data_IF_329449358553
#
_entry.id   IF_329449358553
#
_cell.length_a   1.000
_cell.length_b   1.000
_cell.length_c   1.000
_cell.angle_alpha   90.00
_cell.angle_beta   90.00
_cell.angle_gamma   90.00
#
_symmetry.space_group_name_H-M   'P 1'
#
loop_
_entity.id
_entity.type
_entity.pdbx_description
1 polymer ?
#
# COMPACT_ATOMS: atom_id res chain seq x y z
N UNK A 1 -8.81 -21.30 45.06
CA UNK A 1 -7.47 -20.21 43.74
C UNK A 1 -8.01 -20.64 42.76
N UNK A 2 -7.69 -20.18 41.75
CA UNK A 2 -7.58 -20.62 40.56
C UNK A 2 -6.05 -20.54 40.20
N UNK A 3 -5.69 -22.07 39.70
CA UNK A 3 -4.50 -21.95 39.09
C UNK A 3 -4.27 -21.69 37.83
N UNK A 4 -3.86 -20.16 37.99
CA UNK A 4 -3.28 -19.37 36.63
C UNK A 4 -2.07 -20.66 36.36
N UNK A 5 -1.93 -21.57 35.36
CA UNK A 5 -1.32 -22.16 34.66
C UNK A 5 -0.47 -20.84 33.87
N UNK A 6 0.42 -20.58 34.09
CA UNK A 6 1.57 -19.62 33.22
C UNK A 6 1.77 -20.53 32.24
N UNK A 7 1.16 -20.13 31.13
CA UNK A 7 1.45 -20.61 29.78
C UNK A 7 3.14 -20.19 29.55
N UNK A 8 4.11 -21.28 28.86
CA UNK A 8 5.44 -21.19 28.90
C UNK A 8 5.28 -20.19 27.85
N UNK A 9 6.50 -19.36 28.17
CA UNK A 9 7.17 -18.03 27.08
C UNK A 9 7.43 -18.82 25.59
N UNK A 10 7.48 -19.67 25.34
CA UNK A 10 7.36 -20.27 24.32
C UNK A 10 7.13 -20.93 23.50
N UNK A 11 5.40 -20.94 24.10
CA UNK A 11 3.98 -21.06 23.57
C UNK A 11 3.02 -19.85 23.13
N UNK A 12 3.93 -18.81 23.22
CA UNK A 12 3.36 -17.49 23.03
C UNK A 12 3.41 -16.72 21.62
N UNK A 13 2.68 -16.80 20.78
CA UNK A 13 2.50 -15.98 19.53
C UNK A 13 3.85 -14.77 19.63
N UNK A 14 4.05 -14.09 18.39
CA UNK A 14 5.25 -13.40 18.49
C UNK A 14 4.23 -12.15 18.36
N UNK A 15 3.31 -11.45 18.50
CA UNK A 15 2.57 -10.60 19.34
C UNK A 15 2.56 -10.63 20.84
N UNK A 16 2.60 -11.27 21.08
CA UNK A 16 2.98 -11.56 23.25
C UNK A 16 4.46 -11.36 23.42
N UNK A 17 5.15 -12.26 22.27
CA UNK A 17 6.79 -12.07 22.81
C UNK A 17 6.97 -10.32 22.52
N UNK A 18 6.72 -9.65 21.49
CA UNK A 18 7.05 -8.58 21.56
C UNK A 18 6.90 -7.82 22.61
N UNK A 19 6.20 -7.83 23.69
CA UNK A 19 5.69 -7.81 25.42
C UNK A 19 6.77 -7.77 25.81
N UNK A 20 7.67 -8.61 25.63
CA UNK A 20 8.58 -9.42 26.32
C UNK A 20 9.98 -8.40 26.13
N UNK A 21 9.92 -7.77 24.81
CA UNK A 21 11.86 -7.94 24.13
C UNK A 21 11.60 -6.76 23.56
N UNK A 22 10.42 -5.57 23.06
CA UNK A 22 10.38 -4.23 22.92
C UNK A 22 10.52 -3.22 23.88
N UNK A 23 11.71 -2.54 23.11
CA UNK A 23 11.84 -1.49 24.07
C UNK A 23 10.18 -0.49 24.40
N UNK A 24 9.28 -0.34 23.34
CA UNK A 24 7.82 0.09 23.29
C UNK A 24 7.25 -1.08 23.07
N UNK A 25 6.76 -1.91 24.13
CA UNK A 25 5.68 -2.76 23.80
C UNK A 25 4.60 -2.65 22.93
N UNK A 26 4.17 -2.01 23.67
CA UNK A 26 2.70 -1.24 23.35
C UNK A 26 2.04 -0.64 21.82
N UNK A 27 3.24 -0.36 21.39
CA UNK A 27 3.56 0.39 19.52
C UNK A 27 4.08 -0.96 19.15
N UNK A 28 4.84 -1.59 19.18
CA UNK A 28 5.05 -3.03 18.79
C UNK A 28 4.00 -3.61 18.25
N UNK A 29 3.46 -4.19 19.48
CA UNK A 29 2.16 -5.06 19.79
C UNK A 29 1.17 -4.94 19.10
N UNK A 30 0.82 -3.60 18.85
CA UNK A 30 -0.34 -2.59 17.98
C UNK A 30 0.33 -2.69 16.31
N UNK A 31 1.97 -2.47 16.38
CA UNK A 31 1.86 -2.54 14.76
C UNK A 31 2.01 -3.71 14.30
N UNK A 32 2.19 -5.01 15.40
CA UNK A 32 2.51 -6.45 14.71
C UNK A 32 0.92 -6.93 14.10
N UNK A 33 0.09 -6.34 14.99
CA UNK A 33 -1.43 -6.50 14.90
C UNK A 33 -1.90 -6.18 13.45
N UNK A 34 -1.82 -4.81 13.48
CA UNK A 34 -2.36 -3.82 12.28
C UNK A 34 -1.37 -4.09 10.95
N UNK A 35 -0.42 -4.43 11.12
CA UNK A 35 0.51 -5.02 9.82
C UNK A 35 -0.74 -6.28 8.96
N UNK A 36 -1.05 -7.09 9.92
CA UNK A 36 -1.28 -8.17 9.06
C UNK A 36 -2.76 -7.57 8.63
N UNK A 37 -3.56 -6.92 9.50
CA UNK A 37 -4.80 -6.60 9.62
C UNK A 37 -4.76 -5.41 7.34
N UNK A 38 -3.44 -4.86 7.79
CA UNK A 38 -3.35 -3.92 6.34
C UNK A 38 -3.00 -5.14 4.96
N UNK A 39 -2.48 -5.96 5.48
CA UNK A 39 -1.64 -6.87 4.44
C UNK A 39 -3.06 -7.54 3.66
N UNK A 40 -3.88 -8.27 4.52
CA UNK A 40 -5.27 -8.92 4.26
C UNK A 40 -6.18 -7.89 3.65
N UNK A 41 -5.98 -6.81 3.93
CA UNK A 41 -6.77 -5.88 3.39
C UNK A 41 -6.21 -5.20 1.98
N UNK A 42 -4.67 -5.32 1.89
CA UNK A 42 -4.50 -5.26 0.39
C UNK A 42 -4.99 -6.43 -0.45
N UNK A 43 -4.63 -7.09 -0.12
CA UNK A 43 -5.31 -8.63 -1.07
C UNK A 43 -6.21 -8.26 -1.08
N UNK A 44 -7.28 -8.04 -0.56
CA UNK A 44 -8.46 -7.69 -0.70
C UNK A 44 -9.25 -6.97 -1.63
N UNK A 45 -8.15 -6.09 -2.11
CA UNK A 45 -8.79 -4.24 -2.28
C UNK A 45 -8.09 -4.93 -4.16
N UNK A 46 -7.07 -5.53 -4.26
CA UNK A 46 -6.27 -5.75 -5.26
C UNK A 46 -7.98 -6.79 -6.00
N UNK A 47 -8.08 -7.42 -5.54
CA UNK A 47 -9.61 -8.68 -5.87
C UNK A 47 -10.63 -7.47 -6.34
N UNK A 48 -11.07 -6.64 -5.33
CA UNK A 48 -12.13 -5.80 -5.37
C UNK A 48 -11.70 -4.79 -6.79
N UNK A 49 -10.50 -4.28 -7.27
CA UNK A 49 -9.59 -3.62 -8.30
C UNK A 49 -10.29 -4.60 -9.67
N UNK A 50 -9.76 -5.79 -9.49
CA UNK A 50 -9.85 -6.66 -10.51
C UNK A 50 -11.72 -6.95 -10.88
N UNK A 51 -12.31 -6.38 -10.05
CA UNK A 51 -13.87 -7.10 -10.23
C UNK A 51 -14.37 -5.98 -10.84
N UNK A 52 -13.95 -4.80 -10.34
CA UNK A 52 -14.55 -3.61 -10.51
C UNK A 52 -14.17 -3.01 -12.17
N UNK A 53 -12.97 -3.37 -12.57
CA UNK A 53 -12.26 -3.36 -13.70
C UNK A 53 -13.23 -3.91 -14.83
N UNK A 54 -13.10 -5.85 -14.47
CA UNK A 54 -14.05 -6.35 -15.18
C UNK A 54 -15.79 -5.95 -15.63
N UNK A 55 -15.96 -4.82 -14.64
CA UNK A 55 -17.28 -4.32 -14.55
C UNK A 55 -17.34 -3.22 -15.32
N UNK A 56 -16.67 -2.60 -15.69
CA UNK A 56 -16.31 -1.00 -16.16
C UNK A 56 -16.00 -0.65 -17.11
N UNK A 57 -16.88 -1.68 -17.70
CA UNK A 57 -17.56 -1.48 -19.71
C UNK A 57 -17.99 0.01 -20.05
N UNK A 58 -17.47 0.54 -20.88
CA UNK A 58 -18.80 1.74 -21.24
C UNK A 58 -19.60 0.79 -21.67
N UNK A 59 -21.04 1.21 -22.24
CA UNK A 59 -22.16 0.88 -22.83
C UNK A 59 -22.36 1.89 -23.91
N UNK A 60 -21.69 2.96 -24.27
CA UNK A 60 -21.49 4.01 -24.90
C UNK A 60 -20.23 3.66 -26.16
N UNK A 61 -20.44 3.46 -27.14
CA UNK A 61 -19.26 3.16 -28.98
C UNK A 61 -18.19 4.23 -28.75
N UNK A 62 -17.16 4.07 -28.52
CA UNK A 62 -16.32 4.62 -28.85
C UNK A 62 -16.25 5.82 -30.31
N UNK A 63 -16.42 6.28 -29.88
CA UNK A 63 -16.36 7.87 -31.26
C UNK A 63 -15.17 7.37 -32.57
N UNK A 64 -15.85 7.73 -33.79
CA UNK A 64 -14.96 7.80 -34.59
C UNK A 64 -13.43 8.25 -34.85
N UNK A 65 -12.36 7.74 -35.40
CA UNK A 65 -11.64 8.97 -35.98
C UNK A 65 -11.87 10.48 -36.32
N UNK A 66 -11.79 11.85 -35.80
CA UNK A 66 -11.65 12.78 -36.34
C UNK A 66 -13.65 13.13 -35.07
N UNK A 67 -14.31 12.55 -34.44
CA UNK A 67 -15.20 13.19 -33.75
C UNK A 67 -14.96 14.33 -33.10
N UNK A 68 -16.05 15.05 -32.99
CA UNK A 68 -15.91 16.27 -32.19
C UNK A 68 -15.86 16.24 -30.85
N UNK A 69 -15.67 17.62 -30.13
CA UNK A 69 -15.65 17.65 -28.63
C UNK A 69 -16.74 17.45 -28.03
N UNK A 70 -17.69 17.70 -28.92
CA UNK A 70 -19.31 17.46 -28.71
C UNK A 70 -19.64 16.09 -28.88
N UNK A 71 -19.06 15.36 -29.99
CA UNK A 71 -19.10 13.72 -30.46
C UNK A 71 -18.40 12.73 -28.85
N UNK A 72 -17.67 13.48 -28.41
CA UNK A 72 -16.98 12.64 -27.18
C UNK A 72 -17.18 12.77 -25.82
N UNK A 73 -17.97 13.91 -25.89
CA UNK A 73 -18.57 14.49 -24.20
C UNK A 73 -19.47 13.26 -23.99
N UNK A 74 -20.23 12.35 -24.05
CA UNK A 74 -20.94 11.16 -23.81
C UNK A 74 -20.28 10.28 -23.45
N UNK A 75 -19.10 9.97 -24.31
CA UNK A 75 -18.62 8.70 -24.63
C UNK A 75 -17.37 8.81 -23.16
N UNK A 76 -17.15 10.06 -23.21
CA UNK A 76 -16.09 10.56 -22.13
C UNK A 76 -17.41 10.29 -20.71
N UNK A 77 -17.90 11.17 -20.04
CA UNK A 77 -18.97 10.83 -19.49
C UNK A 77 -19.12 9.33 -19.12
N UNK A 78 -19.69 8.66 -20.28
CA UNK A 78 -20.15 7.01 -19.76
C UNK A 78 -19.12 6.34 -19.20
N UNK A 79 -17.42 6.98 -19.82
CA UNK A 79 -15.70 6.42 -19.09
C UNK A 79 -15.82 6.40 -17.90
N UNK A 80 -16.10 7.98 -17.93
CA UNK A 80 -15.80 8.27 -16.31
C UNK A 80 -16.59 7.75 -15.33
N UNK A 81 -17.64 7.78 -15.41
CA UNK A 81 -18.83 7.15 -14.52
C UNK A 81 -18.27 5.30 -14.42
N UNK A 82 -18.05 4.82 -15.12
CA UNK A 82 -17.59 3.26 -14.78
C UNK A 82 -16.08 3.40 -14.30
N UNK A 83 -15.88 4.11 -14.37
CA UNK A 83 -13.99 4.42 -13.93
C UNK A 83 -14.21 4.18 -12.49
N UNK A 84 -15.18 4.84 -11.66
CA UNK A 84 -15.36 5.52 -10.25
C UNK A 84 -15.06 4.76 -9.52
N UNK A 85 -15.93 3.26 -9.87
CA UNK A 85 -15.80 1.60 -8.47
C UNK A 85 -13.99 1.67 -8.88
N UNK A 86 -13.36 1.61 -10.24
CA UNK A 86 -12.41 1.17 -9.81
C UNK A 86 -11.65 1.67 -9.27
N UNK A 87 -11.63 3.51 -9.53
CA UNK A 87 -10.81 4.26 -9.19
C UNK A 87 -10.93 4.78 -6.98
N UNK A 88 -11.90 3.77 -6.75
CA UNK A 88 -12.44 3.86 -5.43
C UNK A 88 -11.89 3.10 -4.94
N UNK A 89 -11.56 1.52 -5.56
CA UNK A 89 -10.85 0.60 -4.76
C UNK A 89 -9.10 0.53 -4.81
N UNK A 90 -8.86 1.40 -5.77
CA UNK A 90 -7.54 1.70 -6.31
C UNK A 90 -7.23 2.78 -5.01
N UNK A 91 -7.73 3.74 -4.98
CA UNK A 91 -7.50 4.58 -3.76
C UNK A 91 -7.07 3.84 -2.15
N UNK A 92 -8.31 2.79 -2.12
CA UNK A 92 -8.52 2.52 -0.81
C UNK A 92 -6.71 1.12 -0.73
N UNK A 93 -6.53 0.60 -1.82
CA UNK A 93 -5.55 -0.04 -2.23
C UNK A 93 -3.95 -0.04 -1.98
N UNK A 94 -3.90 1.94 -2.42
CA UNK A 94 -3.10 2.80 -2.05
C UNK A 94 -2.94 3.09 0.10
N UNK A 95 -4.26 3.33 0.42
CA UNK A 95 -4.28 3.74 2.03
C UNK A 95 -3.98 2.14 2.60
N UNK A 96 -3.73 0.78 2.11
CA UNK A 96 -3.89 -0.71 2.89
C UNK A 96 -2.28 -0.08 2.70
N UNK A 97 -1.39 -0.03 1.58
CA UNK A 97 -0.13 -0.36 1.61
C UNK A 97 0.63 0.64 2.22
N UNK A 98 0.18 1.95 2.32
CA UNK A 98 0.45 3.06 3.09
C UNK A 98 0.56 2.68 4.95
N UNK A 99 -0.75 1.70 5.09
CA UNK A 99 -1.21 1.17 6.13
C UNK A 99 0.35 0.54 6.73
N UNK A 100 0.80 -0.53 5.50
CA UNK A 100 1.36 -1.65 6.12
C UNK A 100 2.81 -1.09 5.87
N UNK A 101 2.99 -0.02 5.55
CA UNK A 101 4.53 0.63 5.41
C UNK A 101 4.61 0.84 6.71
N UNK A 102 3.14 2.08 7.13
CA UNK A 102 3.55 2.64 8.79
C UNK A 102 4.23 1.53 9.86
N UNK A 103 3.36 0.54 9.69
CA UNK A 103 3.18 -0.37 10.93
C UNK A 103 4.68 -1.11 10.65
N UNK A 104 5.75 -1.46 9.55
CA UNK A 104 6.54 -1.51 9.49
C UNK A 104 7.63 -0.52 10.11
N UNK A 105 7.28 0.59 9.96
CA UNK A 105 8.41 1.65 10.41
C UNK A 105 8.42 1.56 12.05
N UNK A 106 7.29 1.20 12.82
CA UNK A 106 7.14 1.61 13.97
C UNK A 106 7.82 -0.03 14.63
N UNK A 107 7.48 -1.25 14.03
CA UNK A 107 7.70 -2.12 14.30
C UNK A 107 9.35 -2.41 13.97
N UNK A 108 10.34 -1.58 12.90
CA UNK A 108 11.83 -1.61 12.82
C UNK A 108 12.12 -0.35 13.19
N UNK A 109 11.57 0.32 13.90
CA UNK A 109 12.20 1.61 14.68
C UNK A 109 12.37 1.44 16.01
N UNK A 110 12.37 0.33 16.66
CA UNK A 110 12.77 -0.35 17.68
C UNK A 110 14.27 -0.46 17.61
N UNK A 111 14.94 -0.13 19.10
CA UNK A 111 16.27 -0.30 19.00
C UNK A 111 17.29 -1.81 18.61
N UNK A 112 15.95 -2.75 18.97
CA UNK A 112 16.46 -4.52 19.07
C UNK A 112 16.43 -4.65 17.86
N UNK A 113 15.23 -4.30 16.46
CA UNK A 113 15.20 -4.73 15.28
C UNK A 113 16.08 -3.90 13.87
N UNK A 114 17.20 -3.63 14.53
CA UNK A 114 17.71 -2.70 13.45
C UNK A 114 18.63 -3.76 12.29
N UNK A 115 18.37 -4.92 12.09
CA UNK A 115 18.55 -6.04 11.08
C UNK A 115 17.39 -6.43 10.43
N UNK A 116 16.01 -5.75 10.71
CA UNK A 116 14.62 -6.00 10.31
C UNK A 116 14.60 -4.51 9.58
N UNK A 117 15.38 -3.63 9.54
CA UNK A 117 15.40 -2.48 9.68
C UNK A 117 15.82 -2.12 7.88
N UNK A 118 17.65 -3.04 7.87
CA UNK A 118 18.16 -2.73 6.53
C UNK A 118 17.16 -3.83 5.83
N UNK A 119 16.52 -4.56 5.95
CA UNK A 119 15.66 -5.80 5.03
C UNK A 119 14.65 -4.22 4.73
N UNK A 120 13.85 -3.46 5.86
CA UNK A 120 12.93 -2.73 5.38
C UNK A 120 13.05 -1.53 4.64
N UNK A 121 14.06 -1.30 5.09
CA UNK A 121 15.53 -0.06 4.41
C UNK A 121 15.58 -0.13 2.80
N UNK A 122 15.71 -1.56 1.86
CA UNK A 122 16.22 -1.93 0.63
C UNK A 122 14.45 -1.83 0.01
N UNK A 123 13.67 -2.13 0.28
CA UNK A 123 12.50 -2.38 0.03
C UNK A 123 11.75 -0.66 0.37
N UNK A 124 11.82 0.42 0.64
CA UNK A 124 11.25 1.13 1.12
C UNK A 124 11.19 1.99 -0.22
N UNK A 125 11.23 2.02 -1.66
CA UNK A 125 10.87 2.78 -2.72
C UNK A 125 9.42 2.13 -3.35
N UNK A 126 9.74 0.53 -2.74
CA UNK A 126 8.53 -0.15 -3.52
C UNK A 126 7.14 0.04 -2.24
N UNK A 127 7.32 0.60 -1.33
CA UNK A 127 6.03 1.09 -0.33
C UNK A 127 6.12 2.68 -0.40
N UNK A 128 6.98 3.40 -0.97
CA UNK A 128 6.71 5.02 -1.17
C UNK A 128 6.03 5.19 -2.25
N UNK A 129 5.98 4.42 -3.54
CA UNK A 129 5.38 4.65 -4.67
C UNK A 129 3.77 4.86 -4.39
N UNK A 130 3.08 3.68 -3.52
CA UNK A 130 1.65 3.49 -3.02
C UNK A 130 1.31 4.65 -2.37
N UNK A 131 2.50 5.31 -1.18
CA UNK A 131 2.48 6.56 -0.41
C UNK A 131 1.95 7.27 -1.80
N UNK A 132 2.90 7.48 -3.25
CA UNK A 132 2.54 9.12 -3.50
C UNK A 132 1.43 8.34 -4.61
N UNK A 133 1.00 7.41 -4.59
CA UNK A 133 -0.41 6.79 -5.38
C UNK A 133 -1.65 7.61 -4.27
N UNK A 134 -1.75 7.39 -2.93
CA UNK A 134 -2.41 7.96 -1.77
C UNK A 134 -2.83 9.59 -2.14
N UNK A 135 -1.36 10.02 -2.41
CA UNK A 135 -1.04 11.46 -2.30
C UNK A 135 -1.82 11.90 -3.73
N UNK A 136 -1.69 11.28 -5.07
CA UNK A 136 -2.82 11.79 -5.88
C UNK A 136 -3.96 12.08 -5.89
N UNK A 137 -4.31 11.11 -5.20
CA UNK A 137 -6.07 10.90 -4.85
C UNK A 137 -6.42 12.03 -4.11
N UNK A 138 -5.80 12.50 -2.66
CA UNK A 138 -5.84 13.13 -1.65
C UNK A 138 -5.60 14.80 -1.83
N UNK A 139 -4.87 14.86 -2.62
CA UNK A 139 -4.06 16.58 -2.78
C UNK A 139 -4.11 16.56 -4.46
N UNK A 140 -5.49 16.26 -5.20
CA UNK A 140 -5.78 16.45 -6.65
C UNK A 140 -6.36 17.95 -6.43
N UNK A 141 -6.96 18.82 -5.72
CA UNK A 141 -6.93 20.18 -5.51
C UNK A 141 -6.37 20.93 -5.74
N UNK A 142 -5.19 20.41 -4.96
CA UNK A 142 -3.94 21.80 -4.20
C UNK A 142 -2.98 21.28 -5.65
N UNK A 143 -3.36 20.66 -7.05
CA UNK A 143 -2.91 20.48 -8.22
C UNK A 143 -3.93 21.46 -9.21
N UNK A 144 -4.78 21.57 -8.80
CA UNK A 144 -5.42 22.38 -10.31
C UNK A 144 -5.03 23.73 -10.56
N UNK A 145 -5.08 24.33 -11.37
CA UNK A 145 -4.51 25.60 -11.76
C UNK A 145 -4.53 26.66 -10.91
N UNK A 146 -4.20 27.81 -11.08
CA UNK A 146 -3.62 28.65 -9.95
C UNK A 146 -3.44 28.42 -8.10
N UNK A 147 -3.22 27.02 -8.21
CA UNK A 147 -3.42 26.38 -6.78
C UNK A 147 -1.60 25.84 -6.17
N UNK A 148 -1.35 25.75 -5.38
CA UNK A 148 -0.11 26.14 -4.82
C UNK A 148 0.98 24.71 -5.50
N UNK A 149 0.37 23.83 -5.52
CA UNK A 149 0.62 22.25 -6.32
C UNK A 149 0.74 22.55 -7.37
N UNK A 150 0.49 23.57 -8.46
CA UNK A 150 -0.29 23.71 -10.02
C UNK A 150 1.48 23.03 -10.25
N UNK A 151 2.32 23.74 -10.21
CA UNK A 151 3.86 22.99 -10.76
C UNK A 151 3.93 21.71 -11.15
N UNK A 152 3.57 20.65 -10.17
CA UNK A 152 3.69 19.30 -10.00
C UNK A 152 2.75 18.52 -10.78
N UNK A 153 1.86 19.15 -11.77
CA UNK A 153 1.15 18.45 -12.97
C UNK A 153 2.18 18.75 -14.14
N UNK A 154 2.75 17.58 -14.42
CA UNK A 154 3.38 18.05 -15.71
C UNK A 154 2.53 17.37 -16.50
N UNK A 155 2.58 18.58 -18.11
CA UNK A 155 1.65 18.07 -19.08
C UNK A 155 2.01 16.84 -19.54
N UNK A 156 1.09 15.84 -20.28
CA UNK A 156 1.34 14.91 -20.55
C UNK A 156 1.29 15.65 -22.04
N UNK A 157 2.10 15.68 -22.90
CA UNK A 157 1.81 15.60 -24.39
C UNK A 157 1.45 14.88 -24.76
N UNK A 158 0.88 15.07 -26.02
CA UNK A 158 -0.20 14.49 -26.93
C UNK A 158 -0.67 15.52 -28.16
N UNK A 159 -0.91 16.38 -27.92
CA UNK A 159 -2.04 17.34 -28.20
C UNK A 159 -1.11 18.77 -28.36
N UNK A 160 -0.99 19.64 -29.59
CA UNK A 160 0.07 20.79 -29.67
C UNK A 160 -1.16 21.62 -29.37
N UNK A 161 -2.75 21.47 -30.25
CA UNK A 161 -3.91 22.48 -29.66
C UNK A 161 -4.72 22.31 -28.68
N UNK A 162 -4.34 21.26 -27.46
CA UNK A 162 -5.40 20.69 -26.02
C UNK A 162 -4.91 21.91 -24.83
N UNK A 163 -4.18 23.45 -25.48
CA UNK A 163 -3.86 24.23 -23.97
C UNK A 163 -2.78 23.58 -23.26
N UNK A 164 -2.02 24.25 -22.32
CA UNK A 164 -1.47 23.67 -21.41
C UNK A 164 -2.14 22.77 -20.16
N UNK A 165 -1.76 21.60 -19.75
CA UNK A 165 -2.07 21.58 -18.82
C UNK A 165 -3.28 20.82 -18.67
N UNK A 166 -3.15 19.24 -18.91
CA UNK A 166 -3.91 17.77 -18.56
C UNK A 166 -3.95 17.36 -17.12
N UNK A 167 -4.22 17.20 -16.80
CA UNK A 167 -3.99 15.68 -15.44
C UNK A 167 -4.15 15.11 -16.21
N UNK A 168 -4.10 13.56 -16.52
CA UNK A 168 -4.28 12.48 -16.92
C UNK A 168 -4.17 11.39 -15.78
N UNK A 169 -5.85 11.02 -15.64
CA UNK A 169 -5.77 9.89 -14.52
C UNK A 169 -6.71 8.79 -15.10
N UNK A 170 -6.32 7.59 -14.83
CA UNK A 170 -6.53 6.21 -14.82
C UNK A 170 -6.27 4.78 -14.93
N UNK A 171 -6.68 3.90 -15.17
CA UNK A 171 -6.54 2.64 -14.73
C UNK A 171 -6.53 1.59 -16.27
N UNK A 172 -5.28 1.47 -16.54
CA UNK A 172 -5.44 0.25 -18.08
C UNK A 172 -4.08 -0.43 -17.52
N UNK A 173 -4.81 -1.71 -17.77
CA UNK A 173 -3.60 -2.85 -17.77
C UNK A 173 -3.18 -3.07 -16.97
N UNK A 174 -3.78 -3.63 -15.57
CA UNK A 174 -3.19 -2.98 -14.16
C UNK A 174 -2.26 -2.03 -13.55
N UNK A 175 -2.41 -0.80 -14.37
CA UNK A 175 -1.39 0.04 -14.11
C UNK A 175 -2.43 1.63 -13.88
N UNK A 176 -2.35 2.57 -12.56
CA UNK A 176 -2.91 3.03 -12.47
C UNK A 176 -2.00 4.02 -12.52
N UNK A 177 -2.17 5.16 -13.73
CA UNK A 177 -1.34 6.51 -14.19
C UNK A 177 -1.99 7.51 -13.36
N UNK A 178 -1.15 8.49 -13.23
CA UNK A 178 -1.36 9.84 -13.05
C UNK A 178 -0.48 10.89 -13.28
N UNK A 179 -0.52 11.74 -13.87
CA UNK A 179 0.49 12.49 -15.08
C UNK A 179 1.55 11.81 -15.39
N UNK A 180 2.75 12.29 -14.95
CA UNK A 180 3.81 11.31 -15.57
C UNK A 180 4.12 10.11 -14.07
N UNK A 181 3.40 9.97 -13.77
CA UNK A 181 3.43 8.80 -12.35
C UNK A 181 2.83 7.06 -12.97
N UNK A 182 3.60 6.27 -12.89
CA UNK A 182 2.84 4.63 -13.33
C UNK A 182 2.89 4.25 -12.33
N UNK A 183 1.65 3.76 -11.62
CA UNK A 183 2.01 2.75 -10.64
C UNK A 183 1.59 1.09 -11.00
N UNK A 184 1.78 0.35 -10.54
CA UNK A 184 1.80 -1.07 -11.23
C UNK A 184 0.70 -1.81 -10.05
N UNK A 185 0.37 -2.04 -9.95
CA UNK A 185 -1.55 -2.44 -9.65
C UNK A 185 -2.29 -3.87 -10.18
N UNK A 186 -0.91 -5.05 -10.16
CA UNK A 186 -0.87 -5.74 -10.94
C UNK A 186 -0.54 -6.83 -9.63
N UNK A 187 -0.84 -8.21 -9.55
CA UNK A 187 -0.90 -8.96 -9.41
C UNK A 187 0.40 -9.72 -8.62
N UNK A 188 1.73 -9.06 -8.91
CA UNK A 188 2.84 -9.44 -9.50
C UNK A 188 3.22 -8.25 -8.35
N UNK A 189 3.12 -6.93 -8.64
CA UNK A 189 3.24 -5.85 -7.44
C UNK A 189 3.04 -5.91 -5.99
N UNK A 190 1.41 -6.84 -5.79
CA UNK A 190 1.12 -7.42 -4.21
C UNK A 190 1.66 -8.55 -4.03
N UNK A 191 2.49 -9.07 -4.59
CA UNK A 191 3.17 -10.74 -4.30
C UNK A 191 4.81 -9.92 -3.89
N UNK A 192 5.28 -8.97 -4.66
CA UNK A 192 6.30 -8.38 -4.55
C UNK A 192 6.37 -7.48 -3.14
N UNK A 193 5.60 -7.06 -2.45
CA UNK A 193 5.66 -6.12 -1.44
C UNK A 193 5.17 -7.34 -0.21
N UNK A 194 4.19 -8.03 -0.96
CA UNK A 194 3.98 -9.25 0.37
C UNK A 194 5.44 -10.11 0.66
N UNK A 195 6.02 -10.21 -0.26
CA UNK A 195 7.73 -10.96 -0.26
C UNK A 195 8.06 -10.02 0.69
N UNK A 196 8.31 -8.92 0.76
CA UNK A 196 8.98 -7.80 1.04
C UNK A 196 8.76 -7.59 2.95
N UNK A 197 7.09 -7.90 3.04
CA UNK A 197 6.97 -8.17 4.26
C UNK A 197 7.00 -9.79 5.40
N UNK A 198 7.40 -10.10 4.38
CA UNK A 198 7.80 -11.68 4.77
C UNK A 198 9.19 -11.92 5.48
N UNK A 199 9.72 -10.96 4.33
CA UNK A 199 11.41 -11.19 4.54
C UNK A 199 11.70 -10.20 6.04
N UNK A 200 11.09 -8.99 6.05
CA UNK A 200 11.21 -8.18 7.54
C UNK A 200 10.82 -9.10 8.61
N UNK A 201 9.87 -9.67 8.66
CA UNK A 201 8.93 -10.62 9.64
C UNK A 201 9.87 -11.41 9.84
N UNK A 202 10.28 -12.41 8.89
CA UNK A 202 11.19 -13.60 9.43
C UNK A 202 12.56 -13.05 9.99
N UNK A 203 13.25 -11.57 9.81
CA UNK A 203 14.46 -11.22 10.59
C UNK A 203 14.03 -10.89 11.69
N UNK A 204 12.87 -10.35 11.96
CA UNK A 204 12.09 -9.53 13.04
C UNK A 204 11.71 -10.95 14.25
N UNK A 205 11.23 -12.28 13.51
CA UNK A 205 10.41 -12.87 14.71
C UNK A 205 12.00 -13.71 15.13
N UNK A 206 13.50 -14.02 14.24
CA UNK A 206 14.32 -14.52 14.72
C UNK A 206 15.37 -14.09 15.70
N UNK A 207 15.34 -12.42 15.42
CA UNK A 207 15.76 -12.01 16.97
C UNK A 207 14.72 -11.92 17.89
N UNK A 208 13.15 -11.98 17.98
CA UNK A 208 12.53 -11.75 18.75
C UNK A 208 12.76 -13.61 19.80
N UNK A 209 12.72 -14.60 18.82
CA UNK A 209 13.29 -15.41 19.75
C UNK A 209 14.88 -16.01 20.51
N UNK A 210 15.30 -15.23 19.80
CA UNK A 210 17.33 -15.09 20.16
C UNK A 210 16.74 -14.13 21.36
N UNK A 211 16.17 -12.56 21.83
CA UNK A 211 16.22 -12.00 22.76
C UNK A 211 15.37 -13.05 23.97
N UNK A 212 14.49 -13.25 23.73
CA UNK A 212 13.31 -14.20 24.62
C UNK A 212 14.45 -15.25 25.16
N UNK A 213 15.16 -16.25 24.51
CA UNK A 213 16.20 -17.18 24.85
C UNK A 213 17.12 -16.60 25.98
N UNK A 214 18.13 -15.51 25.49
CA UNK A 214 18.27 -14.81 26.58
C UNK A 214 18.20 -14.06 27.65
N UNK A 215 16.66 -13.75 27.68
CA UNK A 215 16.58 -13.34 28.73
C UNK A 215 15.62 -14.18 29.83
N UNK A 216 15.21 -15.00 28.90
CA UNK A 216 14.48 -16.14 30.09
C UNK A 216 15.56 -17.58 30.28
N UNK A 217 16.45 -17.86 29.73
CA UNK A 217 17.68 -18.47 30.28
C UNK A 217 16.63 -19.96 29.60
N UNK A 218 16.70 -20.59 28.13
CA UNK A 218 16.55 -21.52 28.73
C UNK A 218 18.13 -22.14 28.09
N UNK A 219 18.76 -22.79 29.26
CA UNK A 219 19.58 -23.66 29.18
C UNK A 219 19.14 -24.76 29.02
N UNK A 220 20.03 -25.11 27.71
CA UNK A 220 20.37 -26.81 27.09
C UNK A 220 20.66 -27.34 28.07
N UNK A 221 19.49 -28.28 28.87
CA UNK A 221 19.74 -29.38 29.90
C UNK A 221 20.76 -30.48 29.40
N UNK A 222 22.00 -30.16 29.15
CA UNK A 222 22.79 -31.84 28.62
C UNK A 222 22.04 -32.90 29.60
#
# INVERSE_FOLDING_TARGET
MPNTTSQPIESLGYPEKLFYVASNPNASMFAYQRLSMHRAAAAKQMERIWAANAESKSSVPVPGPGASHQDMSPYVEAKRESMIPVLYETHFYFVTWTGCRKMLEILVGQPEFLEAKKIFDSYQNHFDDYSHGRNSFEHFHDRLPGQRGEGRVKEVRGDPAAGGRRIFFGFKGGNYKHSDSLLDITPASLELLDSAIDDVLGVLHRTIDELIQSKFGFSNST
#
